data_IF_495344581879
#
_entry.id   IF_495344581879
#
_cell.length_a   1.000
_cell.length_b   1.000
_cell.length_c   1.000
_cell.angle_alpha   90.00
_cell.angle_beta   90.00
_cell.angle_gamma   90.00
#
_symmetry.space_group_name_H-M   'P 1'
#
loop_
_entity.id
_entity.type
_entity.pdbx_description
1 polymer ?
#
# COMPACT_ATOMS: atom_id res chain seq x y z
N UNK A 1 13.80 17.06 -5.89
CA UNK A 1 12.85 17.21 -4.97
C UNK A 1 12.34 15.35 -4.14
N UNK A 2 12.26 14.74 -3.00
CA UNK A 2 11.82 13.77 -3.37
C UNK A 2 10.69 13.73 -2.28
N UNK A 3 9.51 13.36 -2.53
CA UNK A 3 8.64 13.08 -1.77
C UNK A 3 8.10 11.60 -2.19
N UNK A 4 7.14 11.47 -0.53
CA UNK A 4 6.62 10.57 -0.36
C UNK A 4 4.95 10.09 -0.69
N UNK A 5 4.51 9.28 -1.26
CA UNK A 5 2.47 8.88 -0.84
C UNK A 5 2.70 7.99 -0.21
N UNK A 6 1.73 7.85 0.94
CA UNK A 6 1.91 6.61 2.06
C UNK A 6 0.22 6.76 2.66
N UNK A 7 0.35 5.60 3.11
CA UNK A 7 -1.14 5.36 3.74
C UNK A 7 -1.21 5.86 5.34
N UNK A 8 -2.23 6.19 6.08
CA UNK A 8 -2.36 6.64 6.82
C UNK A 8 -2.88 5.44 8.10
N UNK A 9 -3.56 4.45 7.48
CA UNK A 9 -4.19 3.51 8.39
C UNK A 9 -4.28 2.37 7.62
N UNK A 10 -5.22 1.01 7.47
CA UNK A 10 -5.03 0.28 7.46
C UNK A 10 -4.97 -0.49 5.54
N UNK A 11 -4.85 0.93 5.06
CA UNK A 11 -4.28 0.31 3.62
C UNK A 11 -5.13 0.64 2.39
N UNK A 12 -6.36 0.88 2.74
CA UNK A 12 -7.04 1.28 1.77
C UNK A 12 -7.66 3.03 1.50
N UNK A 13 -7.23 3.55 1.47
CA UNK A 13 -7.01 4.85 2.02
C UNK A 13 -7.42 5.46 0.45
N UNK A 14 -6.98 5.12 -1.09
CA UNK A 14 -7.06 5.37 -2.01
C UNK A 14 -5.69 6.19 -2.06
N UNK A 15 -4.56 5.90 -2.07
CA UNK A 15 -3.68 6.00 -2.42
C UNK A 15 -3.71 6.56 -4.49
N UNK A 16 -3.97 5.40 -4.65
CA UNK A 16 -3.68 5.07 -6.37
C UNK A 16 -4.15 6.67 -7.04
N UNK A 17 -5.15 7.41 -7.00
CA UNK A 17 -5.85 8.21 -7.28
C UNK A 17 -4.69 9.44 -7.14
N UNK A 18 -3.77 9.61 -5.32
CA UNK A 18 -3.32 11.11 -4.91
C UNK A 18 -1.85 10.10 -5.78
N UNK A 19 -1.17 9.29 -5.77
CA UNK A 19 -0.01 9.04 -6.14
C UNK A 19 0.01 9.23 -8.16
N UNK A 20 -1.08 8.60 -8.43
CA UNK A 20 -0.77 8.88 -10.01
C UNK A 20 -1.43 10.67 -10.49
N UNK A 21 -1.99 11.48 -9.59
CA UNK A 21 -2.14 13.00 -9.59
C UNK A 21 -0.68 13.24 -9.58
N UNK A 22 0.21 13.20 -8.44
CA UNK A 22 1.61 13.49 -8.32
C UNK A 22 2.64 13.02 -9.00
N UNK A 23 2.33 12.16 -9.70
CA UNK A 23 3.15 11.10 -10.65
C UNK A 23 3.27 12.08 -11.48
N UNK A 24 2.32 12.84 -12.36
CA UNK A 24 2.52 13.21 -13.76
C UNK A 24 3.57 14.69 -13.48
N UNK A 25 3.98 14.84 -12.86
CA UNK A 25 4.86 16.37 -11.89
C UNK A 25 6.50 15.31 -11.83
N UNK A 26 6.25 14.21 -12.07
CA UNK A 26 7.32 13.54 -11.26
C UNK A 26 8.56 13.56 -12.56
N UNK A 27 9.64 13.53 -12.02
CA UNK A 27 10.44 13.04 -13.42
C UNK A 27 10.87 11.32 -13.28
N UNK A 28 10.26 10.70 -12.04
CA UNK A 28 10.83 9.72 -11.62
C UNK A 28 9.77 8.87 -10.58
N UNK A 29 9.05 8.03 -10.63
CA UNK A 29 8.04 7.12 -9.80
C UNK A 29 9.07 5.95 -9.29
N UNK A 30 8.87 5.78 -8.53
CA UNK A 30 9.71 4.47 -7.22
C UNK A 30 8.94 3.69 -6.69
N UNK A 31 8.50 2.57 -6.89
CA UNK A 31 7.89 1.60 -5.94
C UNK A 31 8.73 0.67 -4.87
N UNK A 32 9.27 1.35 -3.59
CA UNK A 32 9.96 1.20 -2.72
C UNK A 32 9.72 -0.23 -1.42
N UNK A 33 8.76 -0.52 -1.84
CA UNK A 33 8.23 -1.71 -0.50
C UNK A 33 6.86 -2.76 -1.15
N UNK A 34 6.61 -3.38 -0.38
CA UNK A 34 5.73 -4.49 -0.65
C UNK A 34 5.73 -4.99 -1.90
N UNK A 35 4.94 -5.81 -2.39
CA UNK A 35 4.81 -6.60 -3.68
C UNK A 35 3.21 -6.82 -4.48
N UNK A 36 3.48 -8.00 -4.53
CA UNK A 36 1.74 -8.18 -5.69
C UNK A 36 0.24 -8.56 -4.84
N UNK A 37 0.53 -8.45 -3.18
CA UNK A 37 -0.36 -8.73 -2.31
C UNK A 37 -1.37 -7.50 -1.93
N UNK A 38 -1.17 -6.23 -2.54
CA UNK A 38 -1.99 -5.21 -2.81
C UNK A 38 -1.87 -4.53 -4.13
N UNK A 39 -3.49 -4.33 -5.00
CA UNK A 39 -3.44 -3.59 -5.91
C UNK A 39 -4.25 -2.26 -5.73
N UNK A 40 -3.48 -1.68 -6.37
CA UNK A 40 -4.16 0.19 -6.21
C UNK A 40 -4.87 0.43 -7.73
N UNK A 41 -6.08 0.90 -7.87
CA UNK A 41 -6.72 1.04 -9.29
C UNK A 41 -6.39 2.54 -10.11
N UNK A 42 -6.21 2.86 -10.90
CA UNK A 42 -5.98 4.07 -11.74
C UNK A 42 -6.89 4.08 -12.73
N UNK A 43 -7.23 4.95 -13.11
CA UNK A 43 -8.39 5.72 -13.99
C UNK A 43 -8.00 7.02 -14.92
N UNK A 44 -7.88 6.91 -15.96
CA UNK A 44 -6.65 7.79 -16.96
C UNK A 44 -7.47 7.71 -18.32
N UNK A 45 -7.07 8.66 -18.96
CA UNK A 45 -7.22 8.32 -20.58
C UNK A 45 -8.07 7.04 -21.54
N UNK A 46 -6.82 6.00 -20.52
CA UNK A 46 -6.58 4.74 -21.56
C UNK A 46 -7.47 3.92 -20.88
N UNK A 47 -8.14 4.18 -20.18
CA UNK A 47 -9.10 3.58 -18.75
C UNK A 47 -8.58 3.31 -17.68
N UNK A 48 -9.69 2.30 -17.16
CA UNK A 48 -9.28 1.95 -15.51
C UNK A 48 -8.21 0.50 -15.66
N UNK A 49 -7.39 0.81 -14.82
CA UNK A 49 -6.50 -0.07 -15.20
C UNK A 49 -6.04 -0.51 -12.97
N UNK A 50 -5.97 -1.43 -12.70
CA UNK A 50 -5.82 -2.41 -11.32
C UNK A 50 -4.15 -2.83 -11.64
N UNK A 51 -3.62 -2.35 -10.91
CA UNK A 51 -1.89 -2.16 -10.78
C UNK A 51 -1.40 -2.75 -9.75
N UNK A 52 -0.43 -4.39 -9.95
CA UNK A 52 -0.03 -4.31 -8.08
C UNK A 52 1.45 -4.36 -7.91
N UNK A 53 2.16 -4.47 -8.87
CA UNK A 53 3.94 -4.12 -8.69
C UNK A 53 4.23 -2.92 -9.32
N UNK A 54 3.51 -2.81 -10.43
CA UNK A 54 4.10 -1.35 -11.15
C UNK A 54 3.97 -0.11 -10.67
N UNK A 55 4.59 1.03 -10.56
CA UNK A 55 4.45 2.38 -10.57
C UNK A 55 3.47 2.41 -11.03
N UNK A 56 2.84 3.75 -10.64
CA UNK A 56 1.61 4.05 -11.31
C UNK A 56 2.22 5.43 -12.36
N UNK A 57 3.09 5.72 -12.15
CA UNK A 57 3.59 6.53 -13.82
C UNK A 57 4.28 5.57 -15.18
N UNK A 58 3.92 4.63 -15.06
CA UNK A 58 3.81 3.67 -16.36
C UNK A 58 3.08 4.74 -17.66
N UNK A 59 2.21 5.01 -17.15
CA UNK A 59 1.18 5.58 -18.03
C UNK A 59 1.76 6.92 -18.65
N UNK A 60 3.00 7.55 -18.31
CA UNK A 60 3.84 8.76 -18.56
C UNK A 60 4.72 8.60 -19.24
N UNK A 61 4.80 9.04 -20.75
CA UNK A 61 5.80 8.76 -21.40
C UNK A 61 7.36 9.72 -21.04
N UNK A 62 7.83 10.51 -20.20
CA UNK A 62 8.50 11.07 -19.76
C UNK A 62 8.84 10.49 -18.24
N UNK A 63 8.54 9.89 -17.55
CA UNK A 63 8.41 9.26 -16.49
C UNK A 63 9.30 8.27 -16.52
N UNK A 64 10.61 8.16 -15.68
CA UNK A 64 11.44 6.98 -15.21
C UNK A 64 10.59 6.18 -14.42
N UNK A 65 10.11 5.09 -14.43
CA UNK A 65 9.44 4.10 -13.72
C UNK A 65 10.85 3.17 -13.02
N UNK A 66 10.66 3.15 -11.46
CA UNK A 66 11.48 2.25 -10.56
C UNK A 66 10.84 1.56 -9.89
N UNK A 67 11.58 0.13 -10.04
CA UNK A 67 10.99 -0.68 -8.66
C UNK A 67 12.33 -1.30 -8.41
N UNK A 68 12.50 -0.59 -6.57
CA UNK A 68 13.33 -0.50 -5.86
C UNK A 68 13.96 -1.75 -5.04
N UNK A 69 14.86 -1.97 -4.35
CA UNK A 69 15.29 -2.82 -4.07
C UNK A 69 14.77 -3.54 -2.95
N UNK A 70 13.61 -2.51 -2.05
CA UNK A 70 13.08 -2.94 -0.72
C UNK A 70 11.59 -3.64 -1.60
N UNK A 71 11.92 -3.98 -2.96
CA UNK A 71 10.14 -4.56 -2.95
C UNK A 71 10.22 -6.66 -3.28
N UNK A 72 9.11 -6.65 -3.07
CA UNK A 72 9.00 -8.35 -3.10
C UNK A 72 8.76 -8.61 -4.40
N UNK A 73 9.55 -8.65 -5.37
CA UNK A 73 9.75 -8.55 -6.69
C UNK A 73 9.30 -10.51 -7.35
N UNK A 74 7.75 -9.97 -8.10
CA UNK A 74 7.43 -11.11 -8.53
C UNK A 74 7.40 -10.91 -10.40
N UNK A 75 8.72 -11.59 -10.92
CA UNK A 75 9.15 -11.07 -12.13
C UNK A 75 7.80 -11.51 -13.11
N UNK A 76 7.27 -12.67 -13.09
CA UNK A 76 6.14 -13.09 -14.67
C UNK A 76 4.75 -12.00 -14.43
N UNK A 77 4.66 -11.60 -12.77
CA UNK A 77 3.48 -10.65 -12.68
C UNK A 77 3.86 -9.27 -13.72
N UNK A 78 5.15 -8.53 -13.25
CA UNK A 78 5.80 -7.57 -13.62
C UNK A 78 5.43 -7.38 -14.95
N UNK A 79 6.11 -8.57 -15.58
CA UNK A 79 6.05 -8.68 -16.96
C UNK A 79 5.05 -8.95 -17.87
N UNK A 80 3.86 -9.56 -16.80
CA UNK A 80 2.30 -9.70 -17.13
C UNK A 80 1.44 -8.11 -17.31
N UNK A 81 2.19 -7.30 -16.15
CA UNK A 81 1.35 -5.81 -16.37
C UNK A 81 1.69 -5.11 -16.96
N UNK A 82 3.37 -5.02 -17.28
CA UNK A 82 3.88 -4.34 -18.47
C UNK A 82 3.10 -4.43 -20.24
N UNK A 83 3.24 -6.18 -20.34
CA UNK A 83 2.21 -6.59 -21.47
C UNK A 83 0.65 -6.13 -21.39
N UNK A 84 0.20 -6.41 -20.58
CA UNK A 84 -1.55 -5.88 -20.15
C UNK A 84 -1.66 -4.34 -20.23
N UNK A 85 -1.02 -3.55 -20.04
CA UNK A 85 -0.83 -1.91 -20.31
C UNK A 85 -0.56 -1.56 -21.64
N UNK A 86 0.23 -2.34 -22.55
CA UNK A 86 0.67 -2.12 -23.69
C UNK A 86 -0.26 -2.87 -24.17
N UNK A 87 -1.14 -3.85 -24.57
CA UNK A 87 -2.30 -4.32 -25.38
C UNK A 87 -3.15 -3.36 -25.70
N UNK A 88 -3.48 -2.56 -24.14
CA UNK A 88 -4.44 -1.46 -24.42
C UNK A 88 -3.85 -0.11 -24.74
N UNK A 89 -2.89 -0.50 -25.46
CA UNK A 89 -2.42 1.07 -25.93
C UNK A 89 -1.88 2.23 -25.42
N UNK A 90 -1.13 1.59 -24.67
CA UNK A 90 -0.32 2.37 -23.31
C UNK A 90 1.05 2.01 -23.76
N UNK A 91 1.71 3.19 -24.32
CA UNK A 91 3.27 3.54 -24.64
C UNK A 91 4.14 2.40 -23.56
N UNK A 92 4.62 1.74 -24.10
CA UNK A 92 5.96 0.94 -23.74
C UNK A 92 6.54 1.73 -22.38
N UNK A 93 6.25 1.48 -21.41
CA UNK A 93 7.24 2.82 -20.21
C UNK A 93 8.95 2.43 -20.00
N UNK A 94 9.30 3.45 -19.72
CA UNK A 94 10.98 3.29 -19.12
C UNK A 94 10.56 2.81 -17.62
N UNK A 95 10.98 1.39 -18.05
CA UNK A 95 11.04 0.68 -16.42
C UNK A 95 12.50 0.17 -16.34
N UNK A 96 12.60 0.71 -15.13
CA UNK A 96 14.24 -0.32 -14.27
C UNK A 96 13.75 -1.07 -13.49
N UNK A 97 14.59 -2.09 -12.64
CA UNK A 97 14.07 -3.04 -11.81
C UNK A 97 15.83 -2.85 -11.27
N UNK A 98 15.39 -2.86 -9.86
CA UNK A 98 16.86 -3.13 -9.02
C UNK A 98 17.40 -4.97 -9.52
N UNK A 99 18.98 -4.78 -9.50
CA UNK A 99 19.55 -5.60 -9.53
C UNK A 99 19.95 -6.26 -8.22
N UNK A 100 19.41 -5.61 -7.13
CA UNK A 100 19.17 -5.50 -5.91
C UNK A 100 17.97 -6.13 -5.16
N UNK A 101 16.72 -6.05 -5.69
CA UNK A 101 15.39 -6.43 -5.39
C UNK A 101 15.95 -8.18 -5.39
N UNK A 102 15.06 -8.64 -4.30
CA UNK A 102 14.85 -9.87 -4.11
C UNK A 102 13.61 -10.42 -4.78
N UNK A 103 13.27 -11.50 -5.13
CA UNK A 103 12.25 -12.54 -5.61
C UNK A 103 11.48 -12.99 -5.32
N UNK A 104 10.23 -13.13 -5.69
CA UNK A 104 9.30 -13.96 -5.02
C UNK A 104 9.37 -15.15 -5.96
N UNK A 105 9.97 -16.21 -5.52
CA UNK A 105 9.83 -17.89 -5.89
C UNK A 105 8.32 -18.14 -6.39
N UNK A 106 7.91 -19.43 -6.67
CA UNK A 106 6.81 -20.36 -7.17
C UNK A 106 6.42 -20.79 -5.37
N UNK A 107 7.57 -21.22 -4.78
CA UNK A 107 7.79 -21.95 -3.49
C UNK A 107 7.40 -21.27 -2.57
N UNK A 108 7.77 -19.78 -2.67
CA UNK A 108 6.87 -18.54 -1.47
C UNK A 108 4.99 -18.76 -1.60
N UNK A 109 4.51 -18.78 -3.09
CA UNK A 109 3.01 -18.20 -3.11
C UNK A 109 2.63 -20.42 -2.31
N UNK A 110 3.40 -21.76 -2.88
CA UNK A 110 3.35 -22.65 -2.71
C UNK A 110 2.94 -22.43 -0.66
N UNK A 111 4.19 -22.06 -0.18
CA UNK A 111 3.88 -22.04 1.21
C UNK A 111 2.85 -21.04 1.93
N UNK A 112 2.64 -19.81 1.14
CA UNK A 112 1.73 -19.11 1.84
C UNK A 112 0.32 -19.91 1.74
N UNK A 113 -0.35 -20.40 0.18
CA UNK A 113 -1.28 -21.38 0.69
C UNK A 113 -1.18 -22.85 1.16
N UNK A 114 -0.01 -23.28 1.80
CA UNK A 114 -0.47 -24.26 2.66
C UNK A 114 -0.51 -23.71 3.98
N UNK A 115 0.24 -22.52 4.15
CA UNK A 115 -0.20 -21.87 5.71
C UNK A 115 -1.65 -21.78 6.19
N UNK A 116 -1.96 -20.93 5.06
CA UNK A 116 -3.60 -20.80 5.21
C UNK A 116 -4.48 -21.54 5.29
N UNK A 117 -4.08 -23.07 4.44
CA UNK A 117 -5.05 -24.18 4.78
C UNK A 117 -4.37 -24.87 5.98
N UNK A 118 -3.42 -24.66 6.55
CA UNK A 118 -2.73 -25.33 7.45
C UNK A 118 -3.61 -24.56 8.58
N UNK A 119 -3.65 -23.52 8.91
CA UNK A 119 -4.36 -22.53 9.81
C UNK A 119 -5.72 -23.02 9.53
N UNK A 120 -6.63 -22.68 8.78
CA UNK A 120 -8.19 -23.19 8.35
C UNK A 120 -8.84 -21.63 9.47
N UNK A 121 -9.82 -21.97 10.10
CA UNK A 121 -10.25 -20.86 10.69
C UNK A 121 -9.90 -19.97 11.24
N UNK A 122 -8.33 -19.87 11.39
CA UNK A 122 -7.57 -19.30 12.35
C UNK A 122 -6.21 -18.67 11.31
N UNK A 123 -6.76 -18.75 10.26
CA UNK A 123 -6.11 -18.10 8.96
C UNK A 123 -5.86 -16.31 8.85
N UNK A 124 -4.71 -16.20 8.56
CA UNK A 124 -4.34 -14.36 8.75
C UNK A 124 -5.04 -13.64 7.42
N UNK A 125 -5.34 -14.96 6.68
CA UNK A 125 -6.33 -13.91 5.72
C UNK A 125 -5.99 -13.34 4.38
N UNK A 126 -4.38 -14.21 4.11
CA UNK A 126 -3.22 -13.75 3.35
C UNK A 126 -4.09 -13.85 2.28
N UNK A 127 -3.08 -13.26 0.74
CA UNK A 127 -3.79 -12.80 -0.22
C UNK A 127 -3.16 -14.16 -1.04
N UNK A 128 -2.24 -14.92 -0.77
CA UNK A 128 -1.95 -15.84 -1.57
C UNK A 128 -0.60 -15.80 -1.93
N UNK A 129 -0.09 -14.58 -2.22
CA UNK A 129 0.75 -13.79 -2.67
C UNK A 129 1.99 -14.37 -2.78
N UNK A 130 2.54 -14.82 -1.49
CA UNK A 130 3.64 -15.57 -1.18
C UNK A 130 4.33 -14.19 0.01
N UNK A 131 4.10 -13.69 0.28
CA UNK A 131 4.94 -12.38 1.06
C UNK A 131 5.83 -12.49 2.22
N UNK A 132 4.73 -13.11 2.85
CA UNK A 132 5.33 -13.67 4.27
C UNK A 132 6.33 -14.78 4.55
N UNK A 133 6.13 -16.19 3.41
CA UNK A 133 7.31 -16.86 3.26
C UNK A 133 8.46 -16.29 2.88
N UNK A 134 8.78 -15.09 2.01
CA UNK A 134 9.18 -14.16 1.11
C UNK A 134 9.90 -13.45 1.90
N UNK A 135 9.48 -12.77 2.75
CA UNK A 135 10.57 -11.69 3.99
C UNK A 135 11.22 -12.76 4.85
N UNK A 136 10.29 -14.20 5.27
CA UNK A 136 11.41 -14.92 6.29
C UNK A 136 12.05 -15.46 5.26
N UNK A 137 12.50 -15.85 4.25
CA UNK A 137 13.64 -16.36 3.28
C UNK A 137 14.72 -14.92 3.35
N UNK A 138 14.26 -13.90 2.84
CA UNK A 138 14.73 -12.67 2.87
C UNK A 138 15.76 -12.61 3.97
N UNK A 139 14.93 -12.32 5.30
CA UNK A 139 15.53 -12.19 6.79
C UNK A 139 16.46 -13.52 7.10
N UNK A 140 15.98 -14.55 6.84
CA UNK A 140 16.94 -16.01 7.08
C UNK A 140 18.29 -15.95 5.92
N UNK A 141 18.04 -14.88 5.17
CA UNK A 141 19.33 -14.97 3.82
C UNK A 141 19.28 -16.42 3.34
N UNK A 142 18.38 -16.64 2.75
CA UNK A 142 18.29 -17.83 1.45
C UNK A 142 17.99 -17.46 0.56
N UNK A 143 16.98 -16.19 0.17
CA UNK A 143 16.32 -15.62 -1.34
C UNK A 143 17.35 -15.27 -2.15
N UNK A 144 17.11 -15.18 -3.16
CA UNK A 144 17.48 -14.54 -4.43
C UNK A 144 17.22 -13.58 -4.82
N UNK A 145 18.77 -12.60 -4.99
CA UNK A 145 18.64 -11.53 -5.76
C UNK A 145 18.20 -11.40 -6.87
N UNK A 146 17.58 -10.16 -7.65
CA UNK A 146 17.94 -10.01 -9.25
C UNK A 146 19.26 -10.27 -10.11
N UNK A 147 20.44 -10.03 -9.38
CA UNK A 147 21.45 -9.80 -10.22
C UNK A 147 22.78 -11.24 -9.73
N UNK A 148 21.92 -11.92 -9.00
CA UNK A 148 22.28 -13.62 -9.16
C UNK A 148 21.56 -14.62 -10.38
N UNK A 149 20.61 -14.05 -10.71
CA UNK A 149 20.15 -14.68 -12.05
C UNK A 149 21.31 -14.80 -13.17
N UNK A 150 22.53 -14.13 -12.61
CA UNK A 150 23.26 -13.81 -14.09
C UNK A 150 24.39 -14.59 -13.63
N UNK A 151 24.73 -15.62 -12.81
CA UNK A 151 25.54 -16.06 -12.18
C UNK A 151 25.73 -17.81 -11.69
N UNK A 152 25.48 -18.28 -12.74
CA UNK A 152 25.51 -19.73 -12.93
C UNK A 152 25.84 -20.50 -11.90
N UNK A 153 26.74 -20.59 -11.51
CA UNK A 153 27.21 -21.43 -10.15
C UNK A 153 26.46 -20.90 -8.87
N UNK A 154 26.23 -20.00 -8.59
CA UNK A 154 26.05 -19.35 -7.66
C UNK A 154 24.52 -19.62 -7.73
N UNK A 155 23.50 -19.98 -8.43
CA UNK A 155 22.47 -20.44 -8.64
C UNK A 155 22.37 -22.05 -8.40
N UNK A 156 22.86 -22.35 -8.77
CA UNK A 156 22.85 -24.46 -8.71
C UNK A 156 23.36 -24.46 -7.34
N UNK A 157 24.40 -23.76 -6.49
CA UNK A 157 24.24 -24.10 -5.25
C UNK A 157 23.50 -23.67 -4.23
N UNK A 158 22.85 -22.31 -4.45
CA UNK A 158 21.44 -21.94 -4.08
C UNK A 158 20.34 -22.35 -3.74
N UNK A 159 20.06 -23.34 -5.29
CA UNK A 159 18.95 -23.56 -5.53
C UNK A 159 18.69 -25.07 -4.67
N UNK A 160 20.04 -25.96 -4.64
CA UNK A 160 20.60 -26.89 -3.70
C UNK A 160 20.02 -26.75 -2.17
N UNK A 161 20.85 -25.68 -1.72
CA UNK A 161 20.20 -25.00 -0.17
C UNK A 161 18.95 -25.32 0.14
N UNK A 162 17.74 -24.43 -1.16
CA UNK A 162 16.69 -23.83 -0.52
C UNK A 162 15.97 -25.11 -0.77
N UNK A 163 16.25 -26.24 -1.71
CA UNK A 163 15.41 -28.10 -1.54
C UNK A 163 15.90 -28.34 -0.45
N UNK A 164 16.93 -28.80 0.24
CA UNK A 164 17.46 -28.94 1.41
C UNK A 164 16.73 -28.72 2.90
N UNK A 165 16.63 -27.04 2.29
CA UNK A 165 15.79 -26.64 3.38
C UNK A 165 14.22 -26.52 3.39
N UNK A 166 13.72 -26.56 2.39
CA UNK A 166 11.80 -26.66 1.96
C UNK A 166 11.47 -27.58 2.03
N UNK A 167 12.03 -28.86 1.72
CA UNK A 167 11.76 -29.91 1.09
C UNK A 167 10.98 -30.87 2.60
N UNK A 168 11.84 -31.07 3.56
CA UNK A 168 11.11 -31.17 5.16
C UNK A 168 10.24 -30.86 5.59
N UNK A 169 9.90 -29.66 5.34
CA UNK A 169 8.83 -28.66 5.63
C UNK A 169 7.31 -29.13 4.34
N UNK A 170 7.88 -29.25 3.23
CA UNK A 170 6.95 -29.63 2.12
C UNK A 170 6.38 -31.37 2.38
N UNK A 171 7.00 -32.14 2.79
CA UNK A 171 6.71 -33.54 2.92
C UNK A 171 6.46 -33.42 3.83
N UNK A 172 6.98 -32.90 5.79
CA UNK A 172 6.43 -33.74 7.06
C UNK A 172 5.09 -32.33 7.47
N UNK A 173 5.10 -31.59 7.18
CA UNK A 173 4.23 -30.55 7.49
C UNK A 173 2.97 -30.08 7.12
N UNK A 174 3.54 -30.11 5.23
CA UNK A 174 2.32 -29.93 4.80
C UNK A 174 1.55 -31.23 3.67
N UNK A 175 2.52 -31.84 3.71
CA UNK A 175 2.07 -33.49 2.46
C UNK A 175 2.28 -32.69 1.44
N UNK A 176 2.81 -31.91 0.79
CA UNK A 176 3.19 -31.75 -0.76
C UNK A 176 4.50 -32.09 -1.23
N UNK A 177 4.68 -32.19 -2.50
CA UNK A 177 5.55 -32.49 -3.49
C UNK A 177 6.68 -32.09 -3.12
N UNK A 178 8.37 -32.22 -3.00
CA UNK A 178 9.48 -32.04 -2.94
C UNK A 178 10.02 -31.19 -4.45
N UNK A 179 10.20 -29.91 -3.69
CA UNK A 179 10.86 -29.25 -4.70
C UNK A 179 12.09 -29.83 -5.63
N UNK A 180 12.62 -29.46 -6.94
CA UNK A 180 13.59 -30.26 -7.45
C UNK A 180 14.70 -29.20 -8.05
N UNK A 181 16.36 -29.36 -7.83
CA UNK A 181 16.65 -28.07 -8.19
C UNK A 181 16.62 -28.01 -9.59
N UNK A 182 16.52 -28.74 -10.72
CA UNK A 182 16.23 -28.77 -11.86
C UNK A 182 15.35 -27.71 -12.30
N UNK A 183 13.87 -27.97 -11.78
CA UNK A 183 12.60 -26.72 -11.71
C UNK A 183 12.86 -25.41 -11.13
N UNK A 184 14.04 -25.38 -10.35
CA UNK A 184 14.15 -24.38 -9.54
C UNK A 184 14.55 -23.61 -10.60
N UNK A 185 16.29 -24.07 -11.08
CA UNK A 185 16.86 -23.36 -11.85
C UNK A 185 16.17 -23.04 -13.22
N UNK A 186 15.47 -24.36 -13.89
CA UNK A 186 14.19 -23.58 -15.09
C UNK A 186 13.63 -22.45 -14.76
N UNK A 187 13.02 -22.06 -13.77
CA UNK A 187 12.41 -21.26 -13.23
C UNK A 187 12.60 -20.04 -12.70
N UNK A 188 14.26 -19.97 -12.52
CA UNK A 188 15.38 -18.70 -12.59
C UNK A 188 15.68 -18.25 -13.95
N UNK A 189 15.92 -19.41 -14.73
CA UNK A 189 16.53 -18.68 -16.11
C UNK A 189 15.39 -18.40 -16.99
N UNK A 190 14.43 -18.52 -16.77
CA UNK A 190 12.98 -18.07 -17.01
C UNK A 190 12.97 -16.52 -16.75
N UNK A 191 12.96 -16.71 -15.24
CA UNK A 191 12.96 -15.08 -14.88
C UNK A 191 14.12 -14.35 -15.55
N UNK A 192 15.20 -14.56 -15.27
CA UNK A 192 16.31 -14.10 -16.15
C UNK A 192 15.76 -13.71 -17.11
N UNK A 193 15.60 -14.41 -18.50
CA UNK A 193 15.21 -13.73 -19.37
C UNK A 193 14.10 -12.50 -19.88
N UNK A 194 13.07 -12.76 -18.82
CA UNK A 194 12.43 -11.80 -18.72
C UNK A 194 12.62 -10.14 -17.84
N UNK A 195 13.35 -10.39 -16.92
CA UNK A 195 14.00 -9.21 -16.22
C UNK A 195 15.18 -8.62 -17.27
N UNK A 196 16.10 -9.19 -17.73
CA UNK A 196 17.34 -8.53 -18.48
C UNK A 196 16.71 -7.46 -18.85
N UNK A 197 15.95 -6.98 -19.51
CA UNK A 197 16.28 -5.72 -19.96
C UNK A 197 15.46 -4.25 -19.43
N UNK A 198 15.25 -4.64 -18.06
CA UNK A 198 15.10 -4.02 -17.23
C UNK A 198 15.72 -3.71 -15.97
N UNK A 199 17.00 -4.62 -15.80
CA UNK A 199 17.99 -4.68 -14.31
C UNK A 199 19.06 -3.73 -14.59
N UNK A 200 19.18 -3.20 -13.55
CA UNK A 200 20.16 -1.65 -13.79
C UNK A 200 20.33 -1.39 -12.04
N UNK A 201 21.13 -0.76 -11.76
CA UNK A 201 22.03 -0.31 -11.07
C UNK A 201 20.68 0.80 -9.93
N UNK A 202 19.54 0.82 -9.43
CA UNK A 202 18.96 1.56 -9.15
C UNK A 202 19.20 2.74 -8.41
N UNK A 203 19.92 2.21 -7.34
CA UNK A 203 20.67 2.71 -6.07
C UNK A 203 21.46 3.95 -6.77
N UNK A 204 22.29 3.42 -7.19
CA UNK A 204 23.46 4.63 -8.56
C UNK A 204 21.92 5.84 -9.04
N UNK A 205 21.31 4.71 -10.12
CA UNK A 205 20.78 6.09 -11.10
C UNK A 205 19.67 6.93 -9.98
N UNK A 206 19.20 6.71 -8.95
CA UNK A 206 18.48 7.18 -8.13
C UNK A 206 19.35 8.49 -7.84
N UNK A 207 20.78 8.19 -6.83
CA UNK A 207 21.33 8.88 -6.25
C UNK A 207 21.85 10.14 -6.98
N UNK A 208 22.12 10.07 -8.61
CA UNK A 208 22.59 10.90 -9.04
C UNK A 208 21.43 11.84 -9.57
N UNK A 209 20.12 11.15 -10.24
CA UNK A 209 19.17 11.83 -10.19
C UNK A 209 18.92 13.03 -9.46
N UNK A 210 18.97 12.63 -8.04
CA UNK A 210 18.36 13.20 -6.97
C UNK A 210 19.85 14.81 -6.77
N UNK A 211 21.00 14.21 -7.28
CA UNK A 211 21.98 15.18 -7.23
C UNK A 211 21.77 15.81 -8.56
N UNK A 212 21.48 15.47 -9.32
CA UNK A 212 21.33 16.66 -10.92
C UNK A 212 19.44 17.23 -10.54
N UNK A 213 18.94 16.78 -9.47
CA UNK A 213 17.40 18.07 -9.05
C UNK A 213 16.30 17.67 -9.60
N UNK A 214 16.35 16.09 -10.01
CA UNK A 214 14.95 15.41 -10.65
C UNK A 214 13.75 15.84 -9.45
N UNK A 215 12.99 15.53 -9.73
CA UNK A 215 11.55 14.88 -8.84
C UNK A 215 11.62 13.72 -8.56
N UNK A 216 11.33 13.16 -7.60
CA UNK A 216 11.11 11.45 -7.03
C UNK A 216 9.79 11.30 -6.50
N UNK A 217 9.26 10.44 -7.10
CA UNK A 217 8.11 10.37 -6.11
C UNK A 217 7.94 8.63 -6.10
N UNK A 218 7.86 8.49 -4.38
CA UNK A 218 8.29 7.37 -3.86
C UNK A 218 6.40 6.62 -3.30
N UNK A 219 6.20 5.85 -4.21
CA UNK A 219 4.93 5.14 -3.98
C UNK A 219 4.83 4.30 -3.29
N UNK A 220 4.05 4.22 -1.71
CA UNK A 220 4.11 3.60 -1.03
C UNK A 220 2.91 2.76 -1.08
N UNK A 221 2.75 1.59 -0.47
CA UNK A 221 1.93 0.38 -0.58
C UNK A 221 1.37 0.29 0.51
N UNK A 222 -0.37 -0.16 0.95
CA UNK A 222 -0.75 0.00 2.46
C UNK A 222 -0.92 0.63 3.42
N UNK A 223 -1.01 0.85 4.82
CA UNK A 223 -0.85 1.96 5.41
C UNK A 223 0.07 1.39 7.14
N UNK A 224 0.22 2.61 7.96
CA UNK A 224 0.69 2.27 8.53
C UNK A 224 0.18 1.20 9.54
N UNK A 225 -0.59 0.94 9.90
CA UNK A 225 -1.30 -0.16 11.10
C UNK A 225 -0.93 -1.58 10.45
N UNK A 226 -0.42 -1.76 9.11
CA UNK A 226 -0.26 -2.88 8.51
C UNK A 226 1.18 -2.90 8.32
N UNK A 227 2.23 -1.55 9.35
CA UNK A 227 3.22 -2.17 9.36
C UNK A 227 4.07 -3.50 10.30
N UNK A 228 4.94 -4.04 10.00
CA UNK A 228 5.12 -4.96 11.09
C UNK A 228 6.01 -4.81 12.67
N UNK A 229 6.07 -3.90 12.63
CA UNK A 229 6.84 -3.12 13.49
C UNK A 229 6.20 -2.27 14.50
N UNK A 230 4.80 -1.91 13.86
CA UNK A 230 4.36 -0.17 14.54
C UNK A 230 2.85 -0.71 14.30
N UNK A 231 2.46 -1.19 13.64
CA UNK A 231 0.81 -2.29 13.04
C UNK A 231 0.40 -2.21 14.03
N UNK A 232 -1.26 -3.17 14.29
CA UNK A 232 -1.36 -4.02 14.62
C UNK A 232 -1.08 -5.60 14.49
N UNK A 233 -0.14 -5.66 14.97
CA UNK A 233 0.55 -7.36 14.74
C UNK A 233 -0.06 -8.25 15.59
N UNK A 234 -0.52 -9.18 15.07
CA UNK A 234 0.44 -10.16 14.17
C UNK A 234 -0.68 -9.67 12.90
N UNK A 235 -1.72 -9.09 12.94
CA UNK A 235 -2.33 -9.10 11.82
C UNK A 235 -2.01 -7.26 10.74
N UNK A 236 -0.49 -8.10 10.27
CA UNK A 236 0.19 -6.56 9.46
C UNK A 236 0.45 -7.03 7.81
N UNK A 237 1.34 -6.63 7.02
CA UNK A 237 1.80 -7.02 6.06
C UNK A 237 3.26 -7.19 6.45
N UNK A 238 3.66 -8.09 6.29
CA UNK A 238 5.69 -8.30 6.11
C UNK A 238 6.81 -7.29 5.79
N UNK A 239 6.31 -6.19 4.82
CA UNK A 239 6.86 -5.16 4.64
C UNK A 239 6.65 -3.44 5.46
N UNK A 240 7.89 -3.63 5.43
CA UNK A 240 7.58 -1.80 5.91
C UNK A 240 7.01 -1.08 4.93
N UNK A 241 5.70 -0.05 5.97
CA UNK A 241 4.83 0.68 5.54
C UNK A 241 4.92 1.92 5.50
N UNK A 242 5.84 2.26 6.35
CA UNK A 242 6.19 3.32 6.31
C UNK A 242 7.12 4.35 5.72
N UNK A 243 7.07 6.11 5.41
CA UNK A 243 8.22 6.45 4.58
C UNK A 243 9.24 6.25 4.53
N UNK A 244 9.43 6.31 6.05
CA UNK A 244 11.03 6.24 6.10
C UNK A 244 11.90 5.06 5.77
N UNK A 245 10.88 3.86 5.21
CA UNK A 245 11.66 2.37 4.78
C UNK A 245 11.57 3.11 2.78
N UNK A 246 11.43 4.36 2.59
CA UNK A 246 11.27 4.47 1.54
C UNK A 246 12.53 4.59 0.91
N UNK A 247 13.71 5.23 2.03
CA UNK A 247 15.37 5.70 1.68
C UNK A 247 15.96 4.34 1.59
N UNK A 248 15.47 3.72 2.47
CA UNK A 248 15.82 2.62 2.36
C UNK A 248 15.77 1.07 1.10
N UNK A 249 14.47 1.48 0.89
CA UNK A 249 13.60 0.37 -0.27
C UNK A 249 14.25 0.90 -1.45
N UNK A 250 14.42 2.21 -1.62
CA UNK A 250 14.85 3.07 -2.88
C UNK A 250 16.46 3.37 -2.79
N UNK A 251 16.73 3.48 -2.26
CA UNK A 251 18.83 3.01 -1.90
C UNK A 251 18.87 4.58 -1.91
N UNK A 252 18.19 5.54 -1.58
CA UNK A 252 18.51 6.78 -1.27
C UNK A 252 18.91 7.72 -0.05
N UNK A 253 19.89 8.63 0.49
CA UNK A 253 19.93 9.19 1.98
C UNK A 253 18.50 9.17 2.56
N UNK A 254 18.04 9.27 3.75
CA UNK A 254 16.77 9.63 4.60
C UNK A 254 16.34 11.25 4.32
N UNK A 255 17.68 12.09 4.66
CA UNK A 255 17.57 13.56 4.63
C UNK A 255 16.95 13.90 3.34
N UNK A 256 16.43 13.22 2.41
CA UNK A 256 16.49 13.87 0.64
C UNK A 256 14.91 13.64 0.87
N UNK A 257 14.00 12.80 1.36
CA UNK A 257 12.64 12.39 1.56
C UNK A 257 12.24 14.07 2.64
N UNK A 258 11.93 14.99 1.44
CA UNK A 258 11.49 16.47 2.38
C UNK A 258 9.64 16.40 2.46
N UNK A 259 8.83 15.75 1.67
CA UNK A 259 7.83 15.77 1.55
C UNK A 259 7.14 14.43 1.96
N UNK A 260 6.37 14.16 3.09
CA UNK A 260 5.64 12.75 3.12
C UNK A 260 3.99 13.58 3.34
N UNK A 261 3.50 13.21 1.99
CA UNK A 261 1.56 12.89 1.98
C UNK A 261 1.49 11.60 2.00
N UNK A 262 0.64 12.14 3.56
CA UNK A 262 -0.12 10.59 4.18
C UNK A 262 -1.76 10.59 3.91
N UNK A 263 -2.09 9.39 3.12
CA UNK A 263 -3.40 9.48 2.71
C UNK A 263 -4.41 8.81 3.53
N UNK A 264 -5.48 9.75 3.69
CA UNK A 264 -6.10 9.00 4.45
C UNK A 264 -7.88 9.57 4.42
N UNK A 265 -8.62 8.72 4.59
CA UNK A 265 -9.65 8.55 3.97
C UNK A 265 -10.83 9.54 5.39
N UNK A 266 -12.22 9.86 4.55
CA UNK A 266 -13.04 10.59 5.52
C UNK A 266 -13.59 9.56 6.18
N UNK A 267 -13.51 8.64 5.87
CA UNK A 267 -14.49 7.12 6.72
C UNK A 267 -12.94 6.13 7.32
N UNK A 268 -13.70 4.98 7.86
CA UNK A 268 -12.09 4.24 8.45
C UNK A 268 -13.05 2.63 6.97
N UNK A 269 -12.14 2.30 6.86
CA UNK A 269 -12.00 0.45 6.11
C UNK A 269 -10.33 -0.38 6.35
N UNK A 270 -11.51 -1.11 6.30
CA UNK A 270 -10.07 -2.33 6.30
C UNK A 270 -10.48 -3.68 5.61
N UNK A 271 -9.61 -4.59 4.98
CA UNK A 271 -9.48 -5.85 4.42
C UNK A 271 -8.95 -6.89 5.40
N UNK A 272 -9.58 -7.80 5.33
CA UNK A 272 -8.44 -8.79 6.90
C UNK A 272 -9.22 -8.30 8.36
N UNK A 273 -8.81 -9.48 9.04
CA UNK A 273 -8.48 -9.71 10.11
C UNK A 273 -7.97 -8.66 11.09
N UNK A 274 -8.25 -8.49 12.21
CA UNK A 274 -7.39 -7.54 13.38
C UNK A 274 -7.74 -6.41 14.12
N UNK A 275 -7.29 -5.99 14.79
CA UNK A 275 -7.89 -4.41 15.51
C UNK A 275 -8.79 -3.56 14.52
N UNK A 276 -9.91 -3.15 14.83
CA UNK A 276 -10.84 -1.50 14.16
C UNK A 276 -11.59 -1.52 15.41
N UNK A 277 -11.13 -0.44 16.31
CA UNK A 277 -11.76 0.19 17.23
C UNK A 277 -13.51 0.74 16.89
N UNK A 278 -13.20 1.20 15.80
CA UNK A 278 -14.30 2.15 15.57
C UNK A 278 -15.29 1.32 13.99
N UNK A 279 -14.81 -0.01 14.01
CA UNK A 279 -15.82 -0.71 13.11
C UNK A 279 -17.43 -0.68 13.63
N UNK A 280 -18.24 -0.38 12.48
CA UNK A 280 -19.47 -0.86 12.43
C UNK A 280 -20.14 -1.80 11.64
N UNK A 281 -21.18 -2.36 12.18
CA UNK A 281 -21.97 -3.03 11.84
C UNK A 281 -23.61 -3.23 10.99
N UNK A 282 -24.03 -4.21 10.31
CA UNK A 282 -25.14 -3.70 10.34
C UNK A 282 -25.90 -2.92 8.64
N UNK A 283 -26.68 -2.50 8.61
CA UNK A 283 -27.56 -1.50 8.03
C UNK A 283 -26.36 -0.65 7.85
N UNK A 284 -25.76 -0.13 8.59
CA UNK A 284 -24.99 1.30 8.44
C UNK A 284 -23.53 1.10 8.04
N UNK A 285 -23.27 -0.25 8.01
CA UNK A 285 -21.82 -0.55 7.21
C UNK A 285 -21.87 -0.82 5.87
N UNK A 286 -23.28 -1.66 5.93
CA UNK A 286 -23.23 -1.84 4.43
C UNK A 286 -23.76 -0.82 3.56
N UNK A 287 -24.59 -0.17 4.14
CA UNK A 287 -25.05 1.39 3.30
C UNK A 287 -23.56 2.21 3.01
N UNK A 288 -22.65 2.31 4.13
CA UNK A 288 -21.84 3.02 3.68
C UNK A 288 -20.91 2.00 2.81
N UNK A 289 -20.70 0.98 2.80
CA UNK A 289 -19.75 0.37 1.88
C UNK A 289 -20.83 0.46 0.56
N UNK A 290 -21.56 0.47 0.26
CA UNK A 290 -22.35 0.50 -0.93
C UNK A 290 -22.06 2.05 -1.49
N UNK A 291 -21.70 2.72 -0.71
CA UNK A 291 -21.84 4.13 -1.12
C UNK A 291 -20.13 4.68 -1.51
N UNK A 292 -19.08 3.98 -0.87
CA UNK A 292 -17.95 4.45 -0.67
C UNK A 292 -17.46 3.87 -2.49
N UNK A 293 -16.17 4.90 -2.21
CA UNK A 293 -15.76 4.54 -3.17
C UNK A 293 -16.19 4.84 -5.27
N UNK A 294 -15.79 3.87 -6.31
CA UNK A 294 -15.73 3.68 -7.28
C UNK A 294 -16.54 2.03 -7.72
N UNK A 295 -17.90 2.20 -7.13
CA UNK A 295 -18.68 0.78 -7.33
C UNK A 295 -18.25 -0.07 -5.88
N UNK A 296 -18.25 0.69 -5.00
CA UNK A 296 -18.33 -0.02 -3.25
C UNK A 296 -16.89 -0.01 -2.61
N UNK A 297 -16.78 -0.32 -1.25
CA UNK A 297 -16.13 -0.98 -0.64
C UNK A 297 -15.79 -2.49 -0.78
N UNK A 298 -14.71 -2.80 -2.11
CA UNK A 298 -14.38 -4.03 -1.94
C UNK A 298 -13.41 -4.23 -2.19
N UNK A 299 -12.22 -5.36 -1.49
CA UNK A 299 -11.20 -5.72 -1.84
C UNK A 299 -10.37 -5.37 -3.65
N UNK A 300 -9.51 -4.71 -4.29
CA UNK A 300 -8.96 -4.14 -5.24
C UNK A 300 -8.75 -5.67 -6.03
N UNK A 301 -8.16 -6.57 -4.81
CA UNK A 301 -7.67 -8.25 -5.53
C UNK A 301 -8.47 -9.15 -5.23
N UNK A 302 -8.64 -8.85 -4.20
CA UNK A 302 -9.38 -10.32 -3.44
C UNK A 302 -11.04 -10.35 -4.09
N UNK A 303 -11.11 -9.22 -4.18
CA UNK A 303 -13.31 -8.77 -4.29
C UNK A 303 -13.71 -8.50 -2.81
N UNK A 304 -13.52 -9.35 -1.57
CA UNK A 304 -13.75 -9.06 -0.68
C UNK A 304 -14.48 -7.39 0.18
N UNK A 305 -15.46 -7.75 0.46
CA UNK A 305 -16.70 -6.49 1.09
C UNK A 305 -15.01 -6.39 2.65
N UNK A 306 -14.76 -4.90 1.84
CA UNK A 306 -13.74 -4.09 3.33
C UNK A 306 -15.21 -3.73 4.54
N UNK A 307 -14.13 -4.00 5.74
CA UNK A 307 -14.93 -3.67 7.29
C UNK A 307 -15.06 -2.47 6.79
N UNK A 308 -16.29 -1.77 7.54
CA UNK A 308 -16.56 -0.24 7.46
C UNK A 308 -15.99 0.23 9.05
N UNK A 309 -15.98 1.45 8.89
CA UNK A 309 -15.70 2.29 10.31
C UNK A 309 -16.17 3.60 10.54
N UNK A 310 -16.24 4.66 11.02
CA UNK A 310 -16.29 5.85 10.78
C UNK A 310 -14.85 6.11 11.40
N UNK A 311 -14.66 7.70 10.72
CA UNK A 311 -13.10 8.08 10.82
C UNK A 311 -12.76 7.99 12.38
N UNK A 312 -11.67 7.92 12.44
CA UNK A 312 -10.75 6.94 14.13
C UNK A 312 -9.49 8.37 13.91
N UNK A 313 -9.31 9.30 14.47
CA UNK A 313 -8.81 10.73 14.75
C UNK A 313 -7.52 9.49 15.78
N UNK A 314 -7.90 8.68 16.40
CA UNK A 314 -6.45 7.96 17.09
C UNK A 314 -5.72 7.50 16.19
N UNK A 315 -6.55 6.29 15.64
CA UNK A 315 -5.55 5.73 14.59
C UNK A 315 -4.66 6.49 13.73
N UNK A 316 -5.83 7.53 12.86
CA UNK A 316 -5.10 8.37 12.00
C UNK A 316 -3.97 9.21 12.58
N UNK A 317 -4.43 9.87 13.56
CA UNK A 317 -2.83 10.80 14.09
C UNK A 317 -2.09 10.17 14.54
N UNK A 318 -1.86 8.48 15.48
CA UNK A 318 -0.47 7.73 15.35
C UNK A 318 0.34 7.21 14.08
N UNK A 319 -1.12 7.23 12.80
CA UNK A 319 -0.28 6.99 11.71
C UNK A 319 0.36 7.87 10.84
N UNK A 320 -0.08 8.93 10.64
CA UNK A 320 0.37 10.04 10.14
C UNK A 320 1.65 10.83 11.05
N UNK A 321 2.03 10.43 12.21
CA UNK A 321 3.28 10.61 13.04
C UNK A 321 4.10 9.87 12.99
N UNK A 322 3.78 8.43 12.56
CA UNK A 322 4.71 7.54 12.23
C UNK A 322 5.07 7.59 10.82
N UNK A 323 4.57 7.74 10.05
CA UNK A 323 5.27 8.27 8.81
C UNK A 323 5.54 9.92 8.36
N UNK A 324 5.63 10.46 9.38
CA UNK A 324 6.63 11.67 9.31
C UNK A 324 5.69 12.66 8.75
N UNK A 325 4.62 12.65 8.45
CA UNK A 325 3.72 13.24 7.62
C UNK A 325 4.17 14.61 7.54
N UNK A 326 3.91 15.52 7.20
CA UNK A 326 3.88 16.56 6.03
C UNK A 326 2.94 17.30 5.73
N UNK A 327 2.18 16.42 4.97
CA UNK A 327 0.33 17.09 3.86
C UNK A 327 -0.51 15.66 4.52
N UNK A 328 -1.66 16.02 4.66
CA UNK A 328 -2.33 15.11 4.53
C UNK A 328 -3.56 15.40 3.22
N UNK A 329 -2.86 13.82 2.37
CA UNK A 329 -4.53 14.04 1.72
C UNK A 329 -5.47 13.22 2.09
N UNK A 330 -6.84 14.07 2.07
CA UNK A 330 -8.18 13.66 2.71
C UNK A 330 -9.26 13.07 1.39
N UNK A 331 -9.75 11.76 1.30
CA UNK A 331 -9.88 11.13 0.51
C UNK A 331 -11.88 10.20 0.35
N UNK A 332 -12.17 10.93 -0.07
CA UNK A 332 -13.83 10.14 -0.43
C UNK A 332 -14.68 10.65 0.48
N UNK A 333 -14.23 12.20 0.61
CA UNK A 333 -15.12 12.90 1.03
C UNK A 333 -16.72 12.95 0.79
N UNK A 334 -17.13 12.58 -0.42
CA UNK A 334 -17.52 13.07 -1.45
C UNK A 334 -19.28 11.82 -0.89
N UNK A 335 -18.79 10.83 -0.10
CA UNK A 335 -19.74 9.75 0.30
C UNK A 335 -20.06 10.08 1.54
N UNK A 336 -19.67 11.00 2.22
CA UNK A 336 -20.21 11.18 3.30
C UNK A 336 -21.44 12.20 3.31
N UNK A 337 -22.29 12.53 2.16
CA UNK A 337 -23.14 13.92 2.16
C UNK A 337 -24.06 12.92 1.80
N UNK A 338 -24.54 12.08 2.43
CA UNK A 338 -25.94 11.53 2.26
C UNK A 338 -26.77 11.30 4.12
N UNK A 339 -25.31 11.59 4.95
CA UNK A 339 -25.60 11.40 6.65
C UNK A 339 -26.21 12.56 7.24
N UNK A 340 -26.74 13.08 7.96
CA UNK A 340 -27.57 14.07 9.19
C UNK A 340 -27.03 14.78 9.96
N UNK A 341 -25.76 13.60 10.72
CA UNK A 341 -24.86 13.53 11.64
C UNK A 341 -23.65 12.34 11.43
N UNK A 342 -22.54 12.88 11.47
CA UNK A 342 -21.20 12.51 11.13
C UNK A 342 -20.47 11.77 12.23
N UNK A 343 -20.46 10.47 13.15
CA UNK A 343 -19.95 10.24 14.56
C UNK A 343 -18.43 9.95 13.46
N UNK A 344 -17.26 10.99 14.84
CA UNK A 344 -15.91 10.56 14.50
C UNK A 344 -15.60 10.01 15.60
N UNK A 345 -14.48 9.21 16.17
CA UNK A 345 -14.43 8.30 17.25
C UNK A 345 -12.60 9.11 17.35
N UNK A 346 -13.31 9.95 18.49
CA UNK A 346 -11.77 10.61 19.17
C UNK A 346 -10.83 9.99 20.12
N UNK A 347 -11.59 9.14 20.84
CA UNK A 347 -10.41 8.49 21.79
C UNK A 347 -11.41 7.17 21.59
N UNK A 348 -10.35 6.44 22.56
CA UNK A 348 -10.33 5.13 23.08
C UNK A 348 -10.85 5.04 24.37
N UNK A 349 -11.65 4.21 25.13
CA UNK A 349 -11.98 3.78 26.19
C UNK A 349 -11.40 2.60 26.63
N UNK A 350 -10.29 2.24 27.24
CA UNK A 350 -9.78 0.79 28.03
C UNK A 350 -10.12 1.13 29.41
N UNK A 351 -10.62 -0.08 30.27
CA UNK A 351 -10.81 -0.33 31.35
C UNK A 351 -11.46 0.72 32.44
N UNK A 352 -12.07 1.86 31.77
CA UNK A 352 -12.63 2.90 32.33
C UNK A 352 -12.07 4.22 32.59
N UNK A 353 -10.78 3.83 31.53
CA UNK A 353 -10.12 4.72 30.77
C UNK A 353 -10.32 5.33 29.68
N UNK A 354 -10.25 6.75 29.64
CA UNK A 354 -10.03 7.29 28.03
C UNK A 354 -8.70 7.98 27.53
N UNK A 355 -8.21 7.43 26.46
CA UNK A 355 -6.92 7.66 25.58
C UNK A 355 -7.46 8.20 24.38
N UNK A 356 -6.28 9.24 24.30
CA UNK A 356 -6.03 9.86 22.74
C UNK A 356 -4.99 9.25 22.27
N UNK A 357 -4.41 8.50 22.50
CA UNK A 357 -3.06 7.41 22.15
C UNK A 357 -2.82 6.11 21.80
N UNK A 358 -2.80 5.70 20.76
CA UNK A 358 -2.95 4.15 20.13
C UNK A 358 -2.03 3.46 20.64
N UNK A 359 -3.15 2.40 21.65
CA UNK A 359 -2.42 1.68 22.02
C UNK A 359 -1.90 0.29 21.62
N UNK A 360 -1.16 -0.91 22.27
CA UNK A 360 -0.81 -1.71 21.58
C UNK A 360 -2.15 -3.21 21.52
N UNK A 361 -1.48 -3.59 20.36
CA UNK A 361 -2.70 -4.86 20.43
C UNK A 361 -4.01 -5.83 20.83
N UNK A 362 -3.03 -5.82 22.09
CA UNK A 362 -3.67 -6.64 23.01
C UNK A 362 -4.79 -5.97 23.83
N UNK A 363 -4.39 -4.49 23.86
CA UNK A 363 -5.32 -3.42 24.66
C UNK A 363 -6.57 -2.68 23.61
N UNK A 364 -6.32 -2.86 22.31
CA UNK A 364 -7.03 -2.78 21.36
C UNK A 364 -8.06 -3.57 21.17
N UNK A 365 -7.89 -5.01 21.63
CA UNK A 365 -8.97 -5.86 21.70
C UNK A 365 -10.41 -5.39 22.84
N UNK A 366 -9.51 -4.41 23.46
CA UNK A 366 -10.54 -3.91 24.45
C UNK A 366 -11.25 -3.06 24.85
N UNK A 367 -10.64 -1.98 23.78
CA UNK A 367 -11.25 -0.68 23.33
C UNK A 367 -12.48 -0.41 23.12
N UNK A 368 -13.22 0.60 23.39
CA UNK A 368 -14.11 0.79 22.77
C UNK A 368 -13.90 2.11 22.23
N UNK A 369 -14.43 2.35 21.17
CA UNK A 369 -14.70 3.77 20.53
C UNK A 369 -15.55 4.69 21.36
N UNK A 370 -14.76 6.47 21.34
CA UNK A 370 -15.66 7.24 22.17
C UNK A 370 -15.78 8.55 21.10
N UNK A 371 -16.93 8.05 20.72
CA UNK A 371 -17.56 9.22 19.68
C UNK A 371 -18.35 11.01 19.66
N UNK A 372 -17.83 11.76 19.01
CA UNK A 372 -18.52 13.15 18.75
C UNK A 372 -19.12 13.04 17.67
N UNK A 373 -20.25 13.18 17.30
CA UNK A 373 -21.36 13.63 16.23
C UNK A 373 -21.15 15.06 15.39
N UNK A 374 -20.87 15.19 14.52
CA UNK A 374 -21.04 16.51 13.71
C UNK A 374 -22.13 16.44 12.87
N UNK A 375 -22.26 17.92 12.70
CA UNK A 375 -24.02 17.74 11.42
C UNK A 375 -23.16 17.74 10.14
N UNK A 376 -23.74 16.60 9.35
CA UNK A 376 -23.91 16.18 8.36
C UNK A 376 -24.22 17.95 7.11
N UNK A 377 -23.44 17.43 5.84
CA UNK A 377 -23.83 18.85 4.87
C UNK A 377 -25.22 18.39 3.85
N UNK A 378 -25.75 16.98 4.10
CA UNK A 378 -26.89 16.83 3.02
C UNK A 378 -26.96 17.32 1.71
N UNK A 379 -25.43 17.10 1.07
CA UNK A 379 -25.35 17.51 -0.48
C UNK A 379 -24.43 16.78 -0.91
N UNK A 380 -24.29 16.62 -2.17
CA UNK A 380 -23.33 16.00 -3.34
C UNK A 380 -22.25 17.29 -3.44
N UNK A 381 -20.93 17.23 -2.90
CA UNK A 381 -20.27 18.21 -3.46
C UNK A 381 -19.47 17.64 -4.21
N UNK A 382 -19.46 17.19 -5.13
CA UNK A 382 -18.38 16.20 -6.14
C UNK A 382 -18.69 17.61 -7.11
N UNK A 383 -17.79 17.94 -7.73
CA UNK A 383 -17.15 18.90 -9.08
C UNK A 383 -16.76 20.78 -8.08
N UNK A 384 -17.29 20.15 -6.82
CA UNK A 384 -16.45 22.02 -6.49
C UNK A 384 -15.07 21.65 -6.73
N UNK A 385 -14.49 23.06 -6.76
CA UNK A 385 -12.85 22.98 -6.63
C UNK A 385 -12.27 23.89 -6.29
N UNK A 386 -12.88 24.61 -4.98
CA UNK A 386 -12.70 25.74 -4.54
C UNK A 386 -13.21 25.44 -2.89
N UNK A 387 -12.14 25.35 -1.89
CA UNK A 387 -12.53 25.06 -0.51
C UNK A 387 -13.28 25.85 0.28
N UNK A 388 -13.37 27.16 0.38
CA UNK A 388 -14.80 28.47 0.31
C UNK A 388 -16.21 27.58 -0.35
N UNK A 389 -16.42 27.05 -1.43
CA UNK A 389 -17.59 26.58 -1.66
C UNK A 389 -17.80 25.26 -1.17
N UNK A 390 -17.39 24.73 -0.41
CA UNK A 390 -17.43 23.63 0.28
C UNK A 390 -18.89 24.24 1.26
N UNK A 391 -19.68 23.54 1.85
CA UNK A 391 -20.38 23.52 2.81
C UNK A 391 -20.08 23.58 4.10
N UNK A 392 -20.60 24.69 4.75
CA UNK A 392 -20.35 25.18 5.94
C UNK A 392 -19.53 23.31 7.01
N UNK A 393 -20.74 22.84 7.17
CA UNK A 393 -20.64 21.76 7.63
C UNK A 393 -19.40 20.63 6.96
N UNK A 394 -19.38 20.86 5.87
CA UNK A 394 -18.28 19.70 5.20
C UNK A 394 -16.95 20.46 6.04
N UNK A 395 -16.92 21.67 5.72
CA UNK A 395 -15.21 22.57 6.02
C UNK A 395 -15.18 22.32 7.59
N UNK A 396 -16.14 22.19 8.09
CA UNK A 396 -15.81 22.24 10.04
C UNK A 396 -15.93 20.62 9.90
N UNK A 397 -16.05 19.50 9.40
CA UNK A 397 -15.61 18.39 9.27
C UNK A 397 -13.96 18.27 9.38
N UNK A 398 -13.77 18.99 8.15
CA UNK A 398 -12.13 18.98 7.93
C UNK A 398 -11.34 19.60 8.70
N UNK A 399 -12.12 20.62 9.43
CA UNK A 399 -11.19 21.60 10.48
C UNK A 399 -11.10 20.34 11.29
N UNK A 400 -12.07 19.80 12.22
CA UNK A 400 -12.32 19.24 13.41
C UNK A 400 -11.49 17.73 13.27
N UNK A 401 -11.20 17.13 12.01
CA UNK A 401 -10.68 16.04 11.91
C UNK A 401 -8.88 16.37 11.74
N UNK A 402 -8.50 17.53 11.03
CA UNK A 402 -7.34 17.91 11.26
C UNK A 402 -7.01 18.70 12.20
N UNK A 403 -7.73 19.28 13.24
CA UNK A 403 -7.21 19.68 14.75
C UNK A 403 -7.30 18.73 15.63
N UNK A 404 -7.47 17.27 15.53
CA UNK A 404 -7.22 16.30 15.98
C UNK A 404 -6.63 15.29 15.73
N UNK A 405 -6.07 15.16 14.41
CA UNK A 405 -5.08 14.01 13.91
C UNK A 405 -3.36 14.67 14.02
N UNK A 406 -3.75 16.44 14.30
CA UNK A 406 -2.61 17.62 14.23
C UNK A 406 -1.37 17.63 13.14
N UNK A 407 -2.08 17.24 12.30
CA UNK A 407 -1.66 17.58 10.24
C UNK A 407 -2.36 18.44 9.80
N UNK A 408 -1.86 18.92 8.27
CA UNK A 408 -2.57 19.85 7.73
C UNK A 408 -3.15 19.42 6.54
N UNK A 409 -4.41 19.02 6.88
CA UNK A 409 -4.96 18.58 5.21
C UNK A 409 -4.91 19.05 4.00
N UNK A 410 -4.07 19.27 3.30
CA UNK A 410 -3.72 20.29 2.42
C UNK A 410 -4.65 19.44 1.02
N UNK A 411 -5.14 18.48 0.65
CA UNK A 411 -5.81 18.40 -0.28
C UNK A 411 -6.76 17.20 -0.19
N UNK A 412 -7.81 17.22 -1.02
CA UNK A 412 -9.26 17.06 -0.08
C UNK A 412 -10.36 16.47 -1.96
N UNK A 413 -10.45 14.92 -2.01
CA UNK A 413 -10.98 14.55 -2.86
C UNK A 413 -12.28 14.41 -2.46
N UNK A 414 -12.77 14.77 -3.32
CA UNK A 414 -14.57 15.38 -3.19
C UNK A 414 -15.07 14.20 -4.56
N UNK A 415 -14.76 13.39 -5.01
CA UNK A 415 -15.09 12.66 -6.16
C UNK A 415 -14.12 11.16 -6.69
N UNK A 416 -14.70 10.56 -7.92
CA UNK A 416 -13.72 9.78 -8.16
C UNK A 416 -12.85 10.14 -9.28
N UNK A 417 -13.14 11.01 -9.81
CA UNK A 417 -12.39 11.43 -10.98
C UNK A 417 -11.13 12.26 -10.22
N UNK A 418 -10.10 12.26 -11.43
CA UNK A 418 -8.51 12.99 -11.00
C UNK A 418 -8.32 14.09 -10.71
N UNK A 419 -9.78 15.10 -11.40
CA UNK A 419 -9.86 16.49 -11.11
C UNK A 419 -10.75 16.37 -10.15
N UNK A 420 -11.18 15.56 -9.39
CA UNK A 420 -11.66 15.76 -7.81
C UNK A 420 -10.87 16.15 -7.03
N UNK A 421 -10.21 17.00 -6.95
CA UNK A 421 -9.23 17.44 -5.78
C UNK A 421 -9.52 19.06 -5.59
N UNK A 422 -9.64 20.01 -4.39
CA UNK A 422 -9.68 20.79 -3.92
C UNK A 422 -7.80 20.88 -3.36
N UNK A 423 -7.44 21.83 -3.39
CA UNK A 423 -6.20 22.19 -2.63
C UNK A 423 -6.89 23.45 -1.71
N UNK A 424 -5.56 23.12 -0.78
CA UNK A 424 -6.18 24.01 0.48
C UNK A 424 -4.63 24.66 1.06
N UNK A 425 -4.42 25.92 1.52
CA UNK A 425 -2.93 26.44 1.60
C UNK A 425 -2.27 25.87 0.82
N UNK A 426 -2.14 25.84 -0.56
CA UNK A 426 -0.84 26.17 -1.27
C UNK A 426 -0.14 27.19 -0.62
N UNK A 427 1.01 26.85 0.32
CA UNK A 427 1.86 28.41 0.39
C UNK A 427 2.85 28.22 -0.96
#
# INVERSE_FOLDING_TARGET
MVQAVVGANWGDEGKGKITDMLAEKADIVVRFQGGANAGHTIVNNYGKFALHTLPSGVFYSHITNVIGNGVALNIPLVVKEVQGIVDRGVPAPKLLISDRAQIVMSYHILFDQCEEERLGGKSFGSTKSGIAPFYADKFSKVGFQVSELFHEELLAEKVQRICDLKNPILEHLYHKPALTPEALLEELHSYRDMVKPFVADTAAFLYNAVKEGKSVLLEGQLGSLKDPDHGIYPMVTSSSTLAGYGAIGAGIPPYEIKRVVTVSKAYSSAVGAGAFVSEIFGDEADELRRRGGDGGEFGATTGRPRRMGWFDCVASKYGCRLQGTTDVAFTVLDVLGYLDEIPVCVGYEIDGEVTTDFPTTALLEKAKPVYEKLPGWKCDIRGIKKYEELPENCRKYIEFVEKHIGFPITMISNGPGREDIIYRNEK
#
